data_IF_967050926480
#
_entry.id   IF_967050926480
#
_cell.length_a   1.000
_cell.length_b   1.000
_cell.length_c   1.000
_cell.angle_alpha   90.00
_cell.angle_beta   90.00
_cell.angle_gamma   90.00
#
_symmetry.space_group_name_H-M   'P 1'
#
loop_
_entity.id
_entity.type
_entity.pdbx_description
1 polymer ?
#
# COMPACT_ATOMS: atom_id res chain seq x y z
N UNK A 1 -0.62 12.55 -20.12
CA UNK A 1 -1.36 12.57 -18.80
C UNK A 1 -1.00 10.74 -18.58
N UNK A 2 -0.40 10.14 -19.77
CA UNK A 2 -0.31 8.75 -18.82
C UNK A 2 0.84 8.32 -18.75
N UNK A 3 2.37 9.08 -18.37
CA UNK A 3 3.26 9.42 -17.94
C UNK A 3 3.58 9.19 -16.62
N UNK A 4 2.54 9.78 -15.72
CA UNK A 4 2.65 10.36 -14.42
C UNK A 4 2.18 8.85 -13.45
N UNK A 5 2.23 7.25 -14.45
CA UNK A 5 1.79 6.44 -13.74
C UNK A 5 2.57 5.46 -13.07
N UNK A 6 3.25 5.72 -12.66
CA UNK A 6 4.53 5.21 -11.72
C UNK A 6 4.18 3.80 -11.31
N UNK A 7 4.26 2.92 -11.76
CA UNK A 7 3.74 1.18 -11.44
C UNK A 7 4.51 1.32 -9.76
N UNK A 8 3.92 1.46 -8.82
CA UNK A 8 4.34 1.72 -7.31
C UNK A 8 4.98 2.76 -7.27
N UNK A 9 5.13 2.89 -5.88
CA UNK A 9 5.98 3.69 -5.47
C UNK A 9 7.47 3.38 -4.63
N UNK A 10 7.97 2.25 -5.77
CA UNK A 10 9.15 1.36 -5.32
C UNK A 10 10.41 2.41 -5.38
N UNK A 11 11.14 2.65 -4.25
CA UNK A 11 12.55 3.61 -4.42
C UNK A 11 13.75 2.05 -4.59
N UNK A 12 14.28 2.07 -5.51
CA UNK A 12 15.15 0.92 -5.27
C UNK A 12 16.09 1.31 -4.57
N UNK A 13 16.47 -0.06 -3.93
CA UNK A 13 17.65 0.38 -2.70
C UNK A 13 18.56 -0.49 -2.22
N UNK A 14 19.03 -1.12 -1.42
CA UNK A 14 20.14 -2.15 -0.89
C UNK A 14 19.97 -2.12 0.54
N UNK A 15 19.51 -1.23 1.08
CA UNK A 15 19.56 -1.39 2.34
C UNK A 15 18.47 -2.67 3.43
N UNK A 16 19.13 -2.59 4.38
CA UNK A 16 18.79 -3.92 5.27
C UNK A 16 17.24 -4.28 4.86
N UNK A 17 16.49 -3.31 5.07
CA UNK A 17 14.66 -3.57 5.08
C UNK A 17 14.67 -4.20 3.41
N UNK A 18 15.76 -2.89 2.56
CA UNK A 18 15.32 -3.94 0.92
C UNK A 18 15.53 -5.07 0.85
N UNK A 19 16.08 -6.16 1.33
CA UNK A 19 17.04 -7.07 1.30
C UNK A 19 16.21 -8.15 2.21
N UNK A 20 15.51 -7.69 3.64
CA UNK A 20 14.37 -8.98 4.54
C UNK A 20 13.31 -9.51 3.65
N UNK A 21 13.05 -10.27 4.24
CA UNK A 21 11.79 -11.11 2.94
C UNK A 21 10.22 -10.83 2.94
N UNK A 22 10.02 -10.52 1.58
CA UNK A 22 9.08 -10.05 1.33
C UNK A 22 7.94 -10.34 2.64
N UNK A 23 7.22 -11.49 2.97
CA UNK A 23 6.23 -12.23 3.81
C UNK A 23 6.29 -11.82 5.53
N UNK A 24 7.94 -11.14 5.65
CA UNK A 24 8.12 -10.36 6.91
C UNK A 24 7.93 -9.27 7.14
N UNK A 25 8.24 -8.86 5.83
CA UNK A 25 7.39 -7.02 5.86
C UNK A 25 6.18 -6.80 5.91
N UNK A 26 5.35 -7.86 5.28
CA UNK A 26 4.27 -7.93 5.37
C UNK A 26 3.60 -8.36 6.64
N UNK A 27 4.24 -9.18 7.24
CA UNK A 27 3.23 -9.49 8.94
C UNK A 27 4.06 -8.72 10.01
N UNK A 28 5.11 -7.97 9.53
CA UNK A 28 6.04 -6.66 10.25
C UNK A 28 4.49 -5.29 10.11
N UNK A 29 4.49 -5.33 9.17
CA UNK A 29 3.50 -3.91 9.05
C UNK A 29 2.47 -4.34 9.26
N UNK A 30 1.57 -5.10 9.75
CA UNK A 30 0.03 -5.77 10.04
C UNK A 30 0.82 -5.13 11.65
N UNK A 31 1.91 -6.19 12.22
CA UNK A 31 2.24 -5.90 13.40
C UNK A 31 2.47 -4.50 13.83
N UNK A 32 2.65 -3.84 12.98
CA UNK A 32 3.06 -2.03 13.32
C UNK A 32 1.61 -1.21 13.34
N UNK A 33 0.60 -1.69 12.41
CA UNK A 33 -0.63 -1.08 12.36
C UNK A 33 -1.31 -1.36 13.51
N UNK A 34 -1.41 -2.56 13.90
CA UNK A 34 -2.09 -3.27 15.05
C UNK A 34 -1.64 -2.53 16.31
N UNK A 35 0.04 -2.44 16.27
CA UNK A 35 0.13 -1.92 17.56
C UNK A 35 -0.16 -0.46 17.48
N UNK A 36 -0.11 0.48 16.80
CA UNK A 36 -0.50 2.10 16.57
C UNK A 36 -1.84 1.83 17.01
N UNK A 37 -3.06 0.80 16.86
CA UNK A 37 -4.14 1.04 17.50
C UNK A 37 -3.85 1.26 18.96
N UNK A 38 -3.36 0.39 19.65
CA UNK A 38 -2.96 0.42 20.86
C UNK A 38 -2.47 1.32 21.69
N UNK A 39 -2.13 2.42 21.13
CA UNK A 39 -1.52 3.77 21.78
C UNK A 39 -2.78 4.23 22.04
N UNK A 40 -3.02 4.77 23.56
CA UNK A 40 -3.70 5.75 23.89
C UNK A 40 -3.22 6.82 24.52
N UNK A 41 -1.72 7.18 24.59
CA UNK A 41 -0.96 8.17 25.60
C UNK A 41 0.14 8.78 24.59
N UNK A 42 0.46 10.18 25.05
CA UNK A 42 1.48 10.49 24.41
C UNK A 42 2.68 10.23 24.42
N UNK A 43 3.29 9.43 25.53
CA UNK A 43 4.63 8.86 25.33
C UNK A 43 4.91 7.07 24.52
N UNK A 44 3.55 7.07 23.97
CA UNK A 44 3.52 5.97 23.31
C UNK A 44 3.58 6.46 21.60
N UNK A 45 3.00 7.66 21.59
CA UNK A 45 3.15 8.28 20.27
C UNK A 45 4.52 8.42 19.95
N UNK A 46 5.66 8.92 21.08
CA UNK A 46 6.58 9.30 21.31
C UNK A 46 7.67 7.68 20.83
N UNK A 47 7.39 6.61 21.73
CA UNK A 47 7.82 5.61 21.17
C UNK A 47 7.87 5.20 19.65
N UNK A 48 6.63 5.19 19.03
CA UNK A 48 5.93 5.28 18.00
C UNK A 48 7.14 6.08 16.41
N UNK A 49 7.23 6.91 16.92
CA UNK A 49 7.96 8.06 16.33
C UNK A 49 9.47 7.65 16.27
N UNK A 50 10.30 7.16 17.58
CA UNK A 50 11.44 7.04 17.79
C UNK A 50 11.66 5.15 16.88
N UNK A 51 10.73 4.84 17.47
CA UNK A 51 10.51 3.53 15.82
C UNK A 51 10.60 3.74 14.40
N UNK A 52 9.77 4.34 14.25
CA UNK A 52 9.52 5.04 12.56
C UNK A 52 10.95 5.66 12.25
N UNK A 53 11.23 6.54 13.05
CA UNK A 53 12.64 7.06 12.57
C UNK A 53 13.51 6.25 12.28
N UNK A 54 14.13 5.53 13.09
CA UNK A 54 15.11 4.17 13.38
C UNK A 54 15.11 3.62 11.74
N UNK A 55 13.39 2.94 11.41
CA UNK A 55 13.23 2.28 10.64
C UNK A 55 13.40 2.97 9.42
N UNK A 56 13.22 4.40 9.25
CA UNK A 56 13.46 5.08 8.11
C UNK A 56 14.69 5.33 8.11
N UNK A 57 15.56 5.51 8.83
CA UNK A 57 17.25 5.96 8.26
C UNK A 57 17.89 4.55 8.12
N UNK A 58 17.33 3.12 8.77
CA UNK A 58 17.76 1.87 8.44
C UNK A 58 17.67 1.80 6.85
N UNK A 59 16.79 2.00 6.80
CA UNK A 59 15.85 2.06 5.31
C UNK A 59 16.23 2.88 4.38
N UNK A 60 17.44 3.75 4.13
CA UNK A 60 18.10 4.81 3.78
C UNK A 60 16.99 5.74 2.76
N UNK A 61 15.81 5.46 2.97
CA UNK A 61 14.66 6.08 2.29
C UNK A 61 14.39 7.95 3.00
N UNK A 62 14.82 8.28 1.99
CA UNK A 62 14.27 10.32 2.84
C UNK A 62 12.96 10.41 3.75
N UNK A 63 13.45 10.87 4.57
CA UNK A 63 11.67 11.27 5.54
C UNK A 63 10.87 12.17 4.30
N UNK A 64 11.30 13.09 3.28
CA UNK A 64 10.61 13.98 2.76
C UNK A 64 9.75 12.92 1.93
N UNK A 65 9.75 11.10 1.72
CA UNK A 65 9.20 10.45 0.78
C UNK A 65 7.92 9.79 1.14
N UNK A 66 8.24 9.98 2.79
CA UNK A 66 6.82 9.22 3.54
C UNK A 66 6.07 10.67 3.89
N UNK A 67 6.68 11.81 3.71
CA UNK A 67 5.55 12.99 4.12
C UNK A 67 5.16 13.25 2.64
N UNK A 68 5.38 12.98 1.54
CA UNK A 68 4.77 13.23 0.43
C UNK A 68 3.48 12.24 0.20
N UNK A 69 3.40 10.65 1.32
CA UNK A 69 2.74 9.87 1.12
C UNK A 69 1.12 10.29 1.96
N UNK A 70 1.73 11.53 2.88
CA UNK A 70 0.76 11.96 4.04
C UNK A 70 -0.23 13.00 3.16
N UNK A 71 0.72 13.93 2.11
CA UNK A 71 0.36 14.80 1.72
C UNK A 71 -0.90 15.03 0.92
N UNK A 72 -1.32 13.72 -0.02
CA UNK A 72 -2.94 13.59 -0.63
C UNK A 72 -3.86 13.16 0.81
N UNK A 73 -3.58 12.46 1.57
CA UNK A 73 -4.51 12.35 2.68
C UNK A 73 -4.66 13.86 4.15
N UNK A 74 -4.10 15.07 3.73
CA UNK A 74 -3.98 16.07 4.72
C UNK A 74 -5.61 16.32 4.72
N UNK A 75 -6.69 16.30 3.36
CA UNK A 75 -8.03 16.70 3.72
C UNK A 75 -8.13 15.75 4.82
N UNK A 76 -8.47 14.39 4.68
CA UNK A 76 -9.26 13.59 5.43
C UNK A 76 -8.55 13.27 6.99
N UNK A 77 -7.31 13.65 7.24
CA UNK A 77 -7.18 13.82 8.04
C UNK A 77 -7.38 15.55 8.81
N UNK A 78 -7.28 16.20 8.51
CA UNK A 78 -7.98 17.83 8.64
C UNK A 78 -9.45 17.41 8.81
N UNK A 79 -10.10 16.99 8.30
CA UNK A 79 -11.67 16.32 8.53
C UNK A 79 -11.92 15.61 9.43
N UNK A 80 -11.19 14.83 9.48
CA UNK A 80 -11.27 13.96 11.01
C UNK A 80 -11.40 14.64 12.19
N UNK A 81 -9.95 15.01 12.00
CA UNK A 81 -9.91 16.08 13.32
C UNK A 81 -10.95 16.83 13.68
N UNK A 82 -11.12 17.95 12.81
CA UNK A 82 -12.80 18.42 12.77
C UNK A 82 -13.93 18.19 13.21
N UNK A 83 -14.03 16.48 12.99
CA UNK A 83 -14.93 15.78 13.00
C UNK A 83 -14.94 15.56 15.06
N UNK A 84 -13.87 15.57 15.22
CA UNK A 84 -13.35 14.68 16.48
C UNK A 84 -13.96 15.88 18.04
N UNK A 85 -12.91 16.78 17.11
CA UNK A 85 -13.22 18.42 18.06
C UNK A 85 -14.43 18.57 18.58
N UNK A 86 -15.59 18.30 17.06
CA UNK A 86 -17.03 18.90 17.66
C UNK A 86 -17.81 18.06 17.73
N UNK A 87 -17.90 16.74 17.69
CA UNK A 87 -18.62 15.45 17.82
C UNK A 87 -18.06 14.84 19.00
N UNK A 88 -17.14 14.66 19.82
CA UNK A 88 -16.51 13.91 20.86
C UNK A 88 -17.13 15.10 22.06
N UNK A 89 -17.70 14.64 23.03
CA UNK A 89 -18.42 15.16 24.29
C UNK A 89 -17.31 14.77 25.28
N UNK A 90 -17.01 16.06 26.15
CA UNK A 90 -16.11 15.69 27.24
C UNK A 90 -16.60 16.07 28.64
N UNK A 91 -16.64 15.82 29.60
CA UNK A 91 -16.86 16.43 31.27
C UNK A 91 -15.92 17.86 31.03
N UNK A 92 -14.67 18.39 30.96
CA UNK A 92 -14.18 19.40 30.72
C UNK A 92 -14.16 20.25 29.77
N UNK A 93 -15.05 21.72 29.68
CA UNK A 93 -15.34 22.15 28.51
C UNK A 93 -13.74 23.35 28.58
N UNK A 94 -13.34 23.51 27.61
CA UNK A 94 -12.50 24.43 27.10
C UNK A 94 -12.44 25.56 26.61
N UNK A 95 -13.46 25.65 26.05
CA UNK A 95 -14.31 26.64 25.27
C UNK A 95 -15.67 26.12 24.97
N UNK A 96 -16.47 27.46 25.58
CA UNK A 96 -18.03 27.58 25.68
C UNK A 96 -18.60 28.38 25.68
N UNK A 97 -18.72 28.58 23.49
CA UNK A 97 -19.37 30.09 23.42
C UNK A 97 -20.66 29.26 22.58
N UNK A 98 -21.58 29.49 23.02
CA UNK A 98 -22.93 29.19 22.16
C UNK A 98 -22.86 28.24 21.25
N UNK A 99 -22.81 27.68 20.26
CA UNK A 99 -23.24 26.19 19.71
C UNK A 99 -22.01 25.38 19.68
N UNK A 100 -20.81 26.20 20.16
CA UNK A 100 -19.44 25.47 19.93
C UNK A 100 -18.87 25.30 21.63
N UNK A 101 -19.18 23.77 21.97
CA UNK A 101 -18.45 23.46 22.87
C UNK A 101 -17.33 22.31 22.76
N UNK A 102 -16.18 22.88 22.93
CA UNK A 102 -14.98 22.50 22.80
C UNK A 102 -14.18 21.69 23.84
N UNK A 103 -14.01 20.85 24.11
CA UNK A 103 -13.73 19.71 25.48
C UNK A 103 -12.09 19.41 25.10
N UNK A 104 -11.89 19.21 26.85
CA UNK A 104 -10.59 18.83 26.75
C UNK A 104 -10.47 17.60 26.11
N UNK A 105 -10.94 16.55 26.55
CA UNK A 105 -11.02 15.17 25.92
C UNK A 105 -11.17 15.07 24.41
N UNK A 106 -12.40 16.19 24.04
CA UNK A 106 -12.54 16.25 22.39
C UNK A 106 -10.99 16.64 21.73
N UNK A 107 -10.29 17.77 22.35
CA UNK A 107 -9.17 17.93 21.27
C UNK A 107 -7.76 17.10 21.87
N UNK A 108 -8.02 16.13 23.07
CA UNK A 108 -6.77 15.43 22.74
C UNK A 108 -7.48 14.23 21.79
N UNK A 109 -9.12 13.34 22.12
CA UNK A 109 -8.41 12.75 20.73
C UNK A 109 -8.42 12.92 19.59
N UNK A 110 -8.79 14.47 18.84
CA UNK A 110 -8.60 14.47 17.89
C UNK A 110 -7.27 14.78 17.28
N UNK A 111 -6.24 15.46 18.26
CA UNK A 111 -4.41 15.06 18.06
C UNK A 111 -4.45 13.50 18.22
N UNK A 112 -4.99 12.90 19.13
CA UNK A 112 -4.52 11.12 18.64
C UNK A 112 -5.01 10.77 17.58
N UNK A 113 -6.00 10.74 17.25
CA UNK A 113 -6.64 10.47 15.94
C UNK A 113 -5.44 10.65 14.55
N UNK A 114 -5.90 12.18 14.49
CA UNK A 114 -4.60 13.00 13.48
C UNK A 114 -3.11 11.84 13.06
N UNK A 115 -2.93 12.05 14.72
CA UNK A 115 -0.98 11.41 14.72
C UNK A 115 -1.53 9.95 14.29
N UNK A 116 -2.40 9.18 14.68
CA UNK A 116 -2.62 7.85 14.59
C UNK A 116 -2.23 7.61 12.88
N UNK A 117 -3.19 8.31 12.15
CA UNK A 117 -3.95 8.34 10.91
C UNK A 117 -2.52 8.68 9.79
N UNK A 118 -1.12 9.71 10.60
CA UNK A 118 -0.05 10.64 10.24
C UNK A 118 0.84 9.00 10.10
N UNK A 119 0.72 8.21 11.54
CA UNK A 119 1.76 6.89 11.57
C UNK A 119 1.66 5.69 10.87
N UNK A 120 0.24 5.81 10.74
CA UNK A 120 -0.23 4.43 9.77
C UNK A 120 -0.10 4.68 8.91
N UNK A 121 0.07 5.80 8.02
CA UNK A 121 0.11 6.25 6.13
C UNK A 121 1.84 6.13 6.56
N UNK A 122 2.52 6.57 7.20
CA UNK A 122 4.01 6.57 6.98
C UNK A 122 4.47 5.29 7.32
N UNK A 123 4.36 4.49 8.15
CA UNK A 123 4.13 3.19 8.42
C UNK A 123 4.02 2.08 7.17
N UNK A 124 3.11 2.17 6.83
CA UNK A 124 2.91 1.79 4.90
C UNK A 124 3.40 2.23 4.17
N UNK A 125 3.79 3.44 3.90
CA UNK A 125 4.96 3.63 3.13
C UNK A 125 5.70 3.42 2.88
N UNK A 126 6.56 2.78 4.40
CA UNK A 126 7.44 2.47 4.14
C UNK A 126 7.96 0.56 3.53
N UNK A 127 6.77 -0.14 3.89
CA UNK A 127 6.59 -1.39 3.08
C UNK A 127 6.33 -0.73 1.33
N UNK A 128 5.71 0.17 1.18
CA UNK A 128 5.33 0.26 -0.55
C UNK A 128 6.76 1.02 -1.16
N UNK A 129 7.79 1.36 -0.12
CA UNK A 129 8.59 2.38 -0.87
C UNK A 129 9.86 1.18 -1.01
N UNK A 130 9.90 0.14 -0.03
CA UNK A 130 11.32 -0.88 0.16
C UNK A 130 10.83 -2.13 -0.21
N UNK A 131 9.33 -2.50 -0.89
CA UNK A 131 9.03 -3.94 -1.69
C UNK A 131 8.31 -3.55 -2.86
N UNK A 132 9.11 -4.30 -4.14
CA UNK A 132 7.97 -3.96 -5.65
C UNK A 132 6.75 -4.83 -5.53
N UNK A 133 6.10 -4.18 -6.98
CA UNK A 133 4.87 -5.26 -6.74
C UNK A 133 5.03 -6.70 -6.72
N UNK A 134 5.93 -6.99 -7.28
CA UNK A 134 6.27 -8.32 -7.72
C UNK A 134 6.81 -9.29 -6.33
N UNK A 135 7.54 -8.61 -5.57
CA UNK A 135 7.86 -8.96 -4.48
C UNK A 135 6.87 -9.19 -3.43
N UNK A 136 5.66 -8.22 -3.55
CA UNK A 136 4.55 -7.62 -2.52
C UNK A 136 3.98 -9.49 -2.94
N UNK A 137 3.18 -9.37 -4.29
CA UNK A 137 2.86 -10.53 -5.31
C UNK A 137 3.19 -12.15 -4.22
N UNK A 138 4.67 -12.31 -4.39
CA UNK A 138 5.18 -13.41 -4.14
C UNK A 138 4.98 -13.80 -2.37
N UNK A 139 5.29 -12.45 -1.96
CA UNK A 139 5.23 -12.76 -0.56
C UNK A 139 3.48 -13.18 -0.01
N UNK A 140 2.45 -12.51 -0.48
CA UNK A 140 0.96 -12.41 -0.70
C UNK A 140 0.95 -14.00 -0.69
N UNK A 141 1.04 -14.35 -1.61
CA UNK A 141 0.86 -15.84 -2.19
C UNK A 141 1.91 -17.58 -1.20
N UNK A 142 3.07 -17.21 -0.92
CA UNK A 142 3.23 -17.72 0.18
C UNK A 142 2.91 -17.43 1.83
N UNK A 143 2.29 -16.25 2.25
CA UNK A 143 1.56 -16.17 3.23
C UNK A 143 -0.33 -16.81 2.73
N UNK A 144 -0.72 -16.89 2.20
CA UNK A 144 -2.04 -17.56 1.66
C UNK A 144 -1.98 -18.82 1.04
N UNK A 145 -0.66 -19.41 1.50
CA UNK A 145 -0.73 -20.92 0.70
C UNK A 145 -0.87 -21.31 2.11
N UNK A 146 -1.48 -21.56 3.33
CA UNK A 146 -2.06 -22.48 3.98
C UNK A 146 -3.60 -22.36 3.83
N UNK A 147 -4.31 -21.49 3.07
CA UNK A 147 -5.65 -21.71 2.78
C UNK A 147 -5.84 -22.12 1.76
N UNK A 148 -4.86 -22.53 1.31
CA UNK A 148 -5.47 -23.66 0.21
C UNK A 148 -5.90 -24.99 0.50
N UNK A 149 -5.80 -25.43 1.91
CA UNK A 149 -6.58 -26.48 2.50
C UNK A 149 -8.27 -26.17 2.66
N UNK A 150 -8.52 -25.06 2.60
CA UNK A 150 -9.71 -24.64 2.37
C UNK A 150 -10.23 -24.13 0.74
N UNK A 151 -9.66 -24.75 0.12
CA UNK A 151 -10.02 -25.06 -1.83
C UNK A 151 -9.54 -23.13 -1.76
N UNK A 152 -8.97 -21.92 -1.42
CA UNK A 152 -8.15 -20.94 -1.80
C UNK A 152 -7.64 -21.03 -2.82
N UNK A 153 -7.68 -20.58 -4.02
CA UNK A 153 -6.75 -20.21 -5.21
C UNK A 153 -6.14 -19.47 -4.96
N UNK A 154 -4.91 -19.66 -4.13
CA UNK A 154 -3.77 -18.56 -3.53
C UNK A 154 -2.74 -18.83 -4.92
N UNK A 155 -2.40 -19.92 -5.46
CA UNK A 155 -1.48 -19.82 -6.46
C UNK A 155 -2.08 -19.19 -7.57
N UNK A 156 -3.01 -19.24 -8.00
CA UNK A 156 -3.76 -18.89 -8.96
C UNK A 156 -3.94 -17.59 -9.59
N UNK A 157 -4.42 -16.91 -8.18
CA UNK A 157 -4.51 -15.42 -7.63
C UNK A 157 -2.99 -14.80 -7.63
N UNK A 158 -2.43 -15.23 -7.23
CA UNK A 158 -0.75 -14.68 -7.65
C UNK A 158 -0.29 -15.07 -9.12
N UNK A 159 -0.25 -15.84 -9.78
CA UNK A 159 -0.08 -16.00 -10.91
C UNK A 159 -0.60 -14.11 -11.97
N UNK A 160 -1.88 -14.61 -12.03
CA UNK A 160 -2.56 -13.51 -12.23
C UNK A 160 -2.22 -11.95 -12.09
N UNK A 161 -1.79 -12.19 -10.43
CA UNK A 161 -1.29 -10.78 -10.42
C UNK A 161 0.19 -10.79 -10.83
N UNK A 162 1.03 -11.41 -10.98
CA UNK A 162 2.41 -11.18 -11.66
C UNK A 162 2.00 -11.41 -13.53
N UNK A 163 1.39 -12.00 -13.60
CA UNK A 163 0.93 -11.40 -15.02
C UNK A 163 0.36 -10.31 -15.60
N UNK A 164 -0.62 -10.37 -14.82
CA UNK A 164 -1.34 -8.49 -14.71
C UNK A 164 -0.03 -7.24 -14.98
N UNK A 165 0.70 -7.53 -13.10
CA UNK A 165 1.35 -6.37 -13.52
C UNK A 165 2.57 -6.32 -14.32
N UNK A 166 2.86 -7.41 -15.26
CA UNK A 166 3.90 -7.74 -16.41
C UNK A 166 3.13 -6.60 -17.46
N UNK A 167 1.81 -7.27 -17.92
CA UNK A 167 1.46 -6.54 -18.80
C UNK A 167 1.10 -5.26 -18.85
N UNK A 168 0.57 -4.38 -17.60
CA UNK A 168 0.35 -3.21 -17.40
C UNK A 168 1.13 -2.27 -17.97
N UNK A 169 2.92 -2.38 -18.08
CA UNK A 169 3.80 -1.13 -18.78
C UNK A 169 3.39 -1.27 -20.39
N UNK A 170 3.82 -2.75 -20.53
CA UNK A 170 2.94 -3.09 -22.04
C UNK A 170 2.21 -2.74 -22.42
N UNK A 171 0.56 -2.30 -21.90
CA UNK A 171 -0.82 -2.01 -22.46
C UNK A 171 -0.33 -0.70 -22.23
N UNK A 172 0.50 0.03 -21.81
CA UNK A 172 0.06 1.50 -21.23
C UNK A 172 0.97 2.12 -22.55
N UNK A 173 1.92 1.45 -22.91
CA UNK A 173 3.03 1.58 -24.25
C UNK A 173 2.00 1.31 -25.53
N UNK A 174 1.19 0.42 -25.43
CA UNK A 174 0.03 0.13 -26.88
C UNK A 174 -1.09 0.79 -26.59
N UNK A 175 -1.65 1.77 -25.68
CA UNK A 175 -2.52 2.65 -25.13
C UNK A 175 -1.88 3.87 -25.93
N UNK A 176 -0.73 4.68 -25.51
CA UNK A 176 -0.21 5.79 -25.89
C UNK A 176 0.00 5.70 -27.75
N UNK A 177 0.41 4.33 -28.24
CA UNK A 177 0.97 4.25 -29.76
C UNK A 177 -1.05 4.47 -30.36
N UNK A 178 -1.83 3.65 -30.13
CA UNK A 178 -3.79 4.19 -30.36
C UNK A 178 -3.79 4.86 -30.21
N UNK A 179 -3.97 5.57 -28.91
CA UNK A 179 -4.06 7.42 -28.57
C UNK A 179 -3.70 8.22 -29.90
N UNK A 180 -1.99 8.30 -29.93
CA UNK A 180 -1.77 8.97 -30.81
C UNK A 180 -1.97 8.35 -32.53
N UNK A 181 -2.52 7.54 -32.82
CA UNK A 181 -3.12 7.03 -33.89
C UNK A 181 -4.19 7.81 -34.22
N UNK A 182 -5.30 7.81 -33.56
CA UNK A 182 -6.45 7.90 -33.19
C UNK A 182 -6.71 9.17 -33.03
N UNK A 183 -5.72 10.33 -32.74
CA UNK A 183 -5.52 11.57 -32.70
C UNK A 183 -5.07 12.45 -34.17
N UNK A 184 -4.22 11.48 -34.48
CA UNK A 184 -3.97 11.72 -36.05
C UNK A 184 -4.80 11.24 -36.90
N UNK A 185 -5.88 10.42 -36.88
CA UNK A 185 -7.20 10.72 -37.27
C UNK A 185 -8.66 11.26 -36.96
N UNK A 186 -7.72 12.49 -36.24
CA UNK A 186 -8.96 13.33 -36.12
C UNK A 186 -9.51 13.34 -34.72
N UNK A 187 -9.33 11.86 -34.00
CA UNK A 187 -10.24 11.94 -32.54
C UNK A 187 -9.49 12.55 -31.56
N UNK A 188 -10.53 13.60 -30.83
CA UNK A 188 -10.53 14.42 -29.85
C UNK A 188 -10.65 14.09 -28.47
N UNK A 189 -10.18 13.93 -27.36
CA UNK A 189 -10.35 13.06 -26.42
C UNK A 189 -10.01 14.46 -25.40
N UNK A 190 -9.74 15.47 -25.54
CA UNK A 190 -10.23 16.65 -24.49
C UNK A 190 -11.09 17.21 -24.35
N UNK A 191 -11.64 17.80 -25.57
CA UNK A 191 -13.34 18.49 -25.57
C UNK A 191 -14.27 18.25 -25.45
N UNK A 192 -15.10 18.71 -25.28
CA UNK A 192 -16.17 18.40 -24.87
C UNK A 192 -16.99 18.04 -23.65
N UNK A 193 -17.96 17.82 -23.16
CA UNK A 193 -18.42 17.27 -21.98
C UNK A 193 -18.53 15.70 -21.76
N UNK A 194 -18.63 15.69 -20.49
CA UNK A 194 -17.87 14.02 -19.87
C UNK A 194 -18.56 13.11 -20.84
N UNK A 195 -19.68 12.79 -21.26
CA UNK A 195 -20.41 12.06 -21.74
C UNK A 195 -19.53 12.33 -23.05
N UNK A 196 -19.53 13.19 -24.17
CA UNK A 196 -18.86 13.19 -25.12
C UNK A 196 -17.30 12.62 -24.96
N UNK A 197 -16.45 12.88 -24.00
CA UNK A 197 -15.34 12.61 -23.76
C UNK A 197 -15.32 11.14 -23.81
N UNK A 198 -16.37 10.66 -22.72
CA UNK A 198 -16.51 8.69 -22.89
C UNK A 198 -16.36 8.32 -23.80
N UNK A 199 -17.42 8.69 -24.99
CA UNK A 199 -17.67 8.18 -26.79
C UNK A 199 -16.64 8.61 -27.37
N UNK A 200 -15.64 9.55 -27.04
CA UNK A 200 -14.04 9.25 -27.53
C UNK A 200 -13.61 8.55 -27.05
N UNK A 201 -13.58 7.65 -26.22
CA UNK A 201 -12.68 6.31 -25.49
C UNK A 201 -12.77 5.43 -26.20
N UNK A 202 -14.06 5.26 -26.95
CA UNK A 202 -14.36 3.75 -27.70
C UNK A 202 -13.38 3.47 -28.64
N UNK A 203 -13.09 4.41 -29.30
CA UNK A 203 -12.56 3.88 -30.60
C UNK A 203 -10.96 3.23 -30.29
N UNK A 204 -10.34 3.68 -28.73
CA UNK A 204 -9.06 3.40 -28.07
C UNK A 204 -9.48 2.38 -27.45
N UNK A 205 -10.55 1.68 -26.53
CA UNK A 205 -10.96 0.78 -25.68
C UNK A 205 -10.95 -0.43 -26.63
N UNK A 206 -11.44 -0.49 -28.32
CA UNK A 206 -11.78 -1.76 -28.87
C UNK A 206 -10.34 -2.08 -29.58
N UNK A 207 -9.83 -1.73 -29.89
CA UNK A 207 -8.18 -2.27 -30.47
C UNK A 207 -7.32 -2.64 -28.75
N UNK A 208 -7.37 -1.60 -27.89
CA UNK A 208 -7.08 -2.18 -26.87
C UNK A 208 -7.11 -3.78 -26.10
N UNK A 209 -9.03 -3.93 -25.91
CA UNK A 209 -9.12 -5.19 -25.68
C UNK A 209 -9.15 -6.22 -26.74
N UNK A 210 -8.70 -5.76 -28.17
CA UNK A 210 -8.69 -6.93 -28.91
C UNK A 210 -7.37 -7.56 -29.07
N UNK A 211 -6.27 -6.48 -28.68
CA UNK A 211 -4.61 -6.68 -28.49
C UNK A 211 -4.27 -7.76 -26.98
N UNK A 212 -5.50 -7.38 -26.03
CA UNK A 212 -4.82 -8.02 -24.47
C UNK A 212 -5.42 -9.43 -24.87
N UNK A 213 -6.57 -9.72 -25.81
CA UNK A 213 -6.92 -10.93 -25.59
C UNK A 213 -5.82 -11.76 -26.51
N UNK A 214 -5.47 -10.83 -27.77
CA UNK A 214 -5.15 -11.91 -28.75
C UNK A 214 -3.42 -12.02 -27.57
N UNK A 215 -2.79 -11.36 -26.88
CA UNK A 215 -1.67 -11.40 -25.58
C UNK A 215 -1.93 -12.83 -25.00
N UNK A 216 -3.24 -12.39 -24.37
CA UNK A 216 -3.61 -13.65 -23.67
C UNK A 216 -3.56 -15.01 -23.87
N UNK A 217 -4.44 -14.99 -25.25
CA UNK A 217 -4.13 -16.48 -26.10
C UNK A 217 -2.61 -17.03 -26.36
N UNK A 218 -1.97 -15.74 -27.18
CA UNK A 218 -0.39 -16.40 -27.36
C UNK A 218 0.39 -17.13 -25.87
N UNK A 219 -0.61 -16.12 -24.96
CA UNK A 219 0.36 -16.51 -23.47
C UNK A 219 0.36 -17.96 -23.45
N UNK A 220 -1.46 -18.22 -23.15
CA UNK A 220 -2.23 -19.30 -22.86
C UNK A 220 -1.28 -20.45 -24.23
N UNK A 221 -1.19 -20.51 -25.24
CA UNK A 221 -0.23 -21.54 -25.75
C UNK A 221 0.71 -21.62 -25.66
N UNK A 222 1.56 -20.27 -25.17
CA UNK A 222 3.10 -20.78 -24.62
C UNK A 222 3.09 -21.61 -23.52
N UNK A 223 2.06 -21.23 -22.76
CA UNK A 223 2.05 -22.43 -20.74
C UNK A 223 1.80 -23.38 -21.48
N UNK A 224 0.61 -23.99 -22.20
CA UNK A 224 0.53 -25.15 -22.44
C UNK A 224 1.56 -26.29 -23.32
N UNK A 225 2.25 -25.29 -24.32
CA UNK A 225 3.35 -26.15 -24.98
C UNK A 225 4.99 -26.13 -24.15
N UNK A 226 4.06 -25.49 -23.34
CA UNK A 226 5.60 -25.54 -21.42
C UNK A 226 4.82 -26.82 -20.84
N UNK A 227 3.94 -27.18 -21.46
CA UNK A 227 3.22 -28.52 -19.90
C UNK A 227 3.12 -27.68 -18.70
N UNK A 228 2.37 -26.43 -18.79
CA UNK A 228 2.18 -26.02 -17.51
C UNK A 228 0.47 -27.06 -17.11
N UNK A 229 0.91 -27.16 -16.03
CA UNK A 229 -0.47 -28.13 -15.03
C UNK A 229 -1.26 -27.52 -13.80
N UNK A 230 -0.94 -26.07 -13.28
CA UNK A 230 -1.12 -25.53 -12.35
C UNK A 230 -0.43 -25.34 -11.31
N UNK A 231 -0.45 -25.29 -10.19
CA UNK A 231 0.57 -24.37 -9.32
C UNK A 231 1.35 -25.83 -8.29
N UNK A 232 0.65 -26.95 -8.68
CA UNK A 232 1.24 -28.36 -8.13
C UNK A 232 2.68 -28.86 -8.37
N UNK A 233 3.68 -29.04 -7.52
CA UNK A 233 4.82 -29.80 -7.97
C UNK A 233 5.89 -28.54 -8.35
N UNK A 234 5.60 -27.51 -8.31
CA UNK A 234 6.46 -26.58 -9.18
C UNK A 234 7.45 -26.36 -8.56
N UNK A 235 8.85 -26.24 -9.12
CA UNK A 235 10.02 -25.88 -8.34
C UNK A 235 9.80 -24.27 -8.95
N UNK A 236 10.25 -23.04 -7.76
CA UNK A 236 11.40 -21.52 -8.35
C UNK A 236 12.11 -21.54 -8.42
N UNK A 237 12.62 -20.76 -9.91
CA UNK A 237 14.23 -20.26 -9.84
C UNK A 237 14.48 -19.69 -8.58
N UNK A 238 13.58 -18.92 -7.53
CA UNK A 238 14.41 -17.88 -6.89
C UNK A 238 13.00 -17.89 -5.59
N UNK A 239 13.87 -18.58 -4.67
CA UNK A 239 12.90 -19.58 -3.72
C UNK A 239 13.29 -18.35 -2.65
N UNK A 240 11.81 -17.72 -1.94
CA UNK A 240 12.16 -16.89 -0.59
C UNK A 240 12.60 -17.66 0.77
N UNK A 241 13.67 -17.31 1.37
CA UNK A 241 14.36 -17.98 2.47
C UNK A 241 14.48 -17.02 3.48
N UNK A 242 13.96 -17.08 4.09
CA UNK A 242 14.08 -16.41 5.82
C UNK A 242 16.01 -16.26 6.23
N UNK A 243 15.90 -15.30 6.53
CA UNK A 243 17.37 -14.52 7.17
C UNK A 243 17.57 -14.51 8.03
N UNK A 244 18.93 -14.05 8.61
CA UNK A 244 18.72 -13.49 10.51
C UNK A 244 18.30 -12.61 10.07
N UNK A 245 18.33 -11.20 9.03
CA UNK A 245 17.68 -9.76 9.06
C UNK A 245 16.32 -10.32 9.43
N UNK A 246 15.60 -10.81 9.09
CA UNK A 246 14.31 -11.09 9.01
C UNK A 246 13.63 -11.77 10.60
N UNK A 247 14.74 -11.86 11.49
CA UNK A 247 14.88 -12.29 12.92
C UNK A 247 14.75 -11.04 13.56
N UNK A 248 15.91 -10.43 13.35
CA UNK A 248 16.19 -9.11 14.09
C UNK A 248 14.80 -8.17 13.85
N UNK A 249 14.45 -8.44 13.00
CA UNK A 249 13.45 -7.09 12.26
C UNK A 249 12.03 -7.47 13.02
N UNK A 250 11.72 -9.16 13.17
CA UNK A 250 10.69 -9.88 14.03
C UNK A 250 11.03 -9.21 16.03
N UNK A 251 12.04 -9.52 16.00
CA UNK A 251 12.47 -9.21 17.69
C UNK A 251 12.15 -7.56 17.71
N UNK A 252 13.16 -6.84 16.94
CA UNK A 252 12.42 -4.75 17.07
C UNK A 252 11.26 -5.18 17.27
N UNK A 253 10.26 -5.71 16.36
CA UNK A 253 8.93 -5.20 15.88
C UNK A 253 8.08 -5.94 17.33
N UNK A 254 9.06 -7.28 18.10
CA UNK A 254 8.17 -7.28 18.71
C UNK A 254 8.31 -6.90 20.58
N UNK A 255 9.55 -6.07 20.52
CA UNK A 255 10.34 -5.51 21.47
C UNK A 255 9.11 -3.99 21.39
N UNK A 256 9.07 -3.41 20.36
CA UNK A 256 8.40 -2.43 20.01
C UNK A 256 7.01 -2.60 20.55
N UNK A 257 5.74 -3.46 20.16
CA UNK A 257 4.58 -3.78 20.74
C UNK A 257 4.57 -3.71 22.17
N UNK A 258 6.07 -4.85 22.68
CA UNK A 258 5.84 -5.17 23.79
C UNK A 258 6.01 -4.18 24.62
N UNK A 259 6.78 -2.78 24.79
CA UNK A 259 6.94 -1.39 25.40
C UNK A 259 5.34 -0.73 24.92
N UNK A 260 4.88 -0.86 23.52
CA UNK A 260 3.11 -0.35 23.59
C UNK A 260 2.23 -0.54 24.63
N UNK A 261 2.50 -1.90 24.82
CA UNK A 261 1.34 -2.86 25.52
C UNK A 261 1.83 -2.34 27.18
N UNK A 262 3.39 -2.74 27.84
CA UNK A 262 3.60 -2.37 29.15
C UNK A 262 3.55 -0.88 29.11
N UNK A 263 3.90 0.02 28.37
CA UNK A 263 2.93 1.40 28.52
C UNK A 263 2.12 1.97 28.81
N UNK A 264 0.82 1.15 28.11
CA UNK A 264 -0.30 0.65 27.92
C UNK A 264 -1.19 0.70 29.20
N UNK A 265 -0.40 -0.31 30.01
CA UNK A 265 -0.36 -1.07 31.34
C UNK A 265 0.03 0.05 32.40
N UNK A 266 0.67 0.55 32.20
CA UNK A 266 1.78 1.82 33.40
C UNK A 266 0.55 2.51 33.19
N UNK A 267 0.31 3.51 32.30
CA UNK A 267 0.06 4.67 31.96
C UNK A 267 -1.76 4.81 31.39
N UNK A 268 -2.15 4.13 31.96
CA UNK A 268 -3.62 3.65 31.43
C UNK A 268 -4.23 3.05 32.68
#
# INVERSE_FOLDING_TARGET
>A
MLNDITLGQYFPGDSVIHRMDPRMKLILTIAYIVGVFFIGNLPGYLLALAFLYIVVRISGISFKYLLKGVRPLRFIILFTFILNLFFVQGETPLIDIGFIHITREALRNAIFFALRLIFLVMGTSVLTLTTSPMQLTDGLERLLRPLQKIHFPAHELAMMMTIALRFIPTLLEETDKIQKAQMARGADFESGNLITRAKAMIPLLVPLFVSAFRRANELAMAMEARCYRGGDHRTRLRELKYTKLDLYGALAMAAYVALIVVEGLLLG
#
